data_IF_102171637562
#
_entry.id   IF_102171637562
#
_cell.length_a   1.000
_cell.length_b   1.000
_cell.length_c   1.000
_cell.angle_alpha   90.00
_cell.angle_beta   90.00
_cell.angle_gamma   90.00
#
_symmetry.space_group_name_H-M   'P 1'
#
loop_
_entity.id
_entity.type
_entity.pdbx_description
1 polymer ?
#
# COMPACT_ATOMS: atom_id res chain seq x y z
N UNK A 1 6.06 21.12 18.20
CA UNK A 1 6.60 19.71 17.80
C UNK A 1 8.20 18.99 17.99
N UNK A 2 8.56 18.27 18.27
CA UNK A 2 9.85 17.80 18.53
C UNK A 2 11.01 18.52 18.00
N UNK A 3 10.85 18.88 16.77
CA UNK A 3 11.57 19.09 15.54
C UNK A 3 11.78 20.77 15.59
N UNK A 4 11.17 21.57 16.49
CA UNK A 4 11.21 23.00 16.80
C UNK A 4 9.91 24.14 16.48
N UNK A 5 10.62 25.27 15.98
CA UNK A 5 8.78 26.19 15.93
C UNK A 5 8.80 25.88 14.33
N UNK A 6 7.73 26.06 13.84
CA UNK A 6 7.07 25.71 12.53
C UNK A 6 6.73 26.95 11.91
N UNK A 7 6.48 28.22 12.91
CA UNK A 7 5.67 29.76 12.88
C UNK A 7 4.06 29.63 12.98
N UNK A 8 3.80 28.42 13.17
CA UNK A 8 2.22 28.22 13.30
C UNK A 8 2.35 27.52 14.70
N UNK A 9 0.84 28.45 15.17
CA UNK A 9 0.56 27.64 16.20
C UNK A 9 -0.97 27.17 16.36
N UNK A 10 -1.51 25.98 16.80
CA UNK A 10 -2.97 25.51 17.25
C UNK A 10 -2.16 24.10 16.31
N UNK A 11 -3.64 23.58 15.80
CA UNK A 11 -3.30 21.62 15.17
C UNK A 11 -3.31 22.23 13.57
N UNK A 12 -4.21 22.82 13.23
CA UNK A 12 -4.38 23.26 11.71
C UNK A 12 -5.29 22.00 11.27
N UNK A 13 -5.25 21.66 10.41
CA UNK A 13 -5.71 20.38 9.85
C UNK A 13 -5.77 18.80 10.19
N UNK A 14 -4.75 19.09 11.72
CA UNK A 14 -4.25 17.58 11.85
C UNK A 14 -5.28 16.90 12.58
N UNK A 15 -5.44 15.55 12.94
CA UNK A 15 -6.43 14.85 13.43
C UNK A 15 -6.38 15.11 15.08
N UNK A 16 -5.00 15.67 15.46
CA UNK A 16 -4.71 15.02 17.34
C UNK A 16 -3.60 16.36 17.15
N UNK A 17 -3.80 16.86 18.39
CA UNK A 17 -2.41 17.32 19.43
C UNK A 17 -1.70 16.06 19.37
N UNK A 18 0.21 16.55 18.52
CA UNK A 18 0.87 16.32 18.65
C UNK A 18 1.62 15.10 17.85
N UNK A 19 1.82 13.41 18.17
CA UNK A 19 2.30 12.99 16.79
C UNK A 19 1.23 12.59 15.61
N UNK A 20 0.79 12.65 14.77
CA UNK A 20 -0.48 11.68 13.84
C UNK A 20 0.49 11.17 13.40
N UNK A 21 0.24 9.62 13.46
CA UNK A 21 0.87 8.53 12.97
C UNK A 21 -0.14 8.03 11.64
N UNK A 22 0.60 7.46 10.98
CA UNK A 22 0.37 6.81 9.44
C UNK A 22 1.57 5.55 9.43
N UNK A 23 0.86 5.04 8.51
CA UNK A 23 1.44 3.56 7.87
C UNK A 23 1.27 3.73 6.88
N UNK A 24 2.13 2.93 5.70
CA UNK A 24 2.44 2.64 4.58
C UNK A 24 3.05 1.21 4.38
N UNK A 25 2.51 0.71 3.21
CA UNK A 25 3.20 -0.64 3.19
C UNK A 25 3.71 -0.55 1.70
N UNK A 26 4.80 -1.55 1.77
CA UNK A 26 5.39 -1.65 0.18
C UNK A 26 5.53 -2.90 -0.28
N UNK A 27 4.09 -3.18 -0.93
CA UNK A 27 4.14 -4.59 -1.32
C UNK A 27 4.77 -5.10 -2.93
N UNK A 28 5.76 -6.01 -2.99
CA UNK A 28 6.61 -6.01 -3.80
C UNK A 28 6.59 -7.35 -4.08
N UNK A 29 6.98 -7.62 -5.81
CA UNK A 29 7.51 -8.82 -6.14
C UNK A 29 8.42 -8.79 -6.93
N UNK A 30 9.15 -9.70 -7.31
CA UNK A 30 10.39 -10.17 -8.60
C UNK A 30 9.90 -10.13 -9.77
N UNK A 31 10.04 -9.39 -10.56
CA UNK A 31 9.60 -9.26 -11.86
C UNK A 31 10.35 -10.61 -12.93
N UNK A 32 9.49 -11.39 -13.49
CA UNK A 32 9.32 -12.14 -13.88
C UNK A 32 9.23 -12.02 -15.63
N UNK A 33 9.54 -13.24 -16.62
CA UNK A 33 9.11 -13.16 -18.01
C UNK A 33 9.91 -14.50 -18.26
N UNK A 34 8.74 -14.92 -18.55
CA UNK A 34 8.61 -16.72 -19.31
C UNK A 34 9.50 -18.00 -18.00
N UNK A 35 9.12 -16.81 -16.44
CA UNK A 35 9.60 -18.38 -15.41
C UNK A 35 11.09 -17.69 -15.00
N UNK A 36 11.41 -17.08 -16.22
CA UNK A 36 12.75 -15.79 -15.32
C UNK A 36 12.75 -14.89 -14.90
N UNK A 37 13.13 -15.07 -14.12
CA UNK A 37 14.22 -13.08 -13.23
C UNK A 37 14.44 -12.17 -14.60
N UNK A 38 13.45 -11.03 -14.37
CA UNK A 38 14.12 -9.96 -14.95
C UNK A 38 15.41 -9.36 -14.33
N UNK A 39 16.41 -8.89 -15.69
CA UNK A 39 18.00 -8.78 -15.03
C UNK A 39 18.24 -6.63 -15.31
N UNK A 40 18.54 -6.44 -15.00
CA UNK A 40 19.47 -5.17 -15.05
C UNK A 40 20.49 -5.03 -14.58
N UNK A 41 21.32 -4.44 -15.38
CA UNK A 41 22.90 -4.54 -14.43
C UNK A 41 23.35 -5.61 -13.29
N UNK A 42 23.21 -6.39 -13.76
CA UNK A 42 23.48 -8.04 -13.01
C UNK A 42 22.18 -7.69 -11.31
N UNK A 43 21.19 -6.82 -11.39
CA UNK A 43 20.06 -6.94 -10.67
C UNK A 43 19.00 -7.22 -10.93
N UNK A 44 18.52 -7.99 -9.92
CA UNK A 44 17.16 -8.25 -10.40
C UNK A 44 16.10 -7.06 -10.09
N UNK A 45 14.99 -7.09 -11.30
CA UNK A 45 14.08 -6.14 -11.13
C UNK A 45 12.78 -6.29 -10.05
N UNK A 46 12.92 -5.29 -9.46
CA UNK A 46 11.73 -5.59 -8.49
C UNK A 46 10.33 -4.54 -8.92
N UNK A 47 9.39 -4.94 -9.15
CA UNK A 47 8.08 -4.57 -9.11
C UNK A 47 7.00 -4.63 -7.65
N UNK A 48 6.77 -2.63 -7.28
CA UNK A 48 5.69 -2.28 -6.51
C UNK A 48 4.23 -1.95 -6.71
N UNK A 49 3.78 -1.97 -6.02
CA UNK A 49 2.41 -1.97 -5.98
C UNK A 49 2.47 -0.47 -5.62
N UNK A 50 2.11 0.48 -6.65
CA UNK A 50 1.47 1.87 -5.92
C UNK A 50 -0.30 2.12 -6.98
N UNK A 51 -0.64 2.91 -6.13
CA UNK A 51 -1.85 3.47 -6.69
C UNK A 51 -1.87 5.06 -7.14
N UNK A 52 -2.28 5.30 -8.01
CA UNK A 52 -2.51 6.56 -9.23
C UNK A 52 -3.78 7.90 -8.39
N UNK A 53 -3.59 8.70 -7.63
CA UNK A 53 -4.21 9.64 -6.65
C UNK A 53 -5.29 10.07 -8.20
N UNK A 54 -6.52 10.19 -8.03
CA UNK A 54 -7.05 10.55 -9.01
C UNK A 54 -7.11 12.10 -9.43
N UNK A 55 -7.17 12.67 -8.30
CA UNK A 55 -7.57 14.12 -7.83
C UNK A 55 -6.31 14.78 -7.88
N UNK A 56 -4.98 14.51 -7.68
CA UNK A 56 -3.65 14.62 -7.42
C UNK A 56 -3.09 14.37 -8.54
N UNK A 57 -3.02 13.37 -9.65
CA UNK A 57 -2.23 12.81 -9.93
C UNK A 57 -1.31 12.06 -9.42
N UNK A 58 -0.62 12.17 -8.30
CA UNK A 58 0.15 11.84 -7.35
C UNK A 58 0.22 9.98 -7.30
N UNK A 59 1.15 9.21 -7.70
CA UNK A 59 1.51 8.03 -7.21
C UNK A 59 2.02 7.52 -5.71
N UNK A 60 0.95 6.94 -5.42
CA UNK A 60 1.14 6.64 -3.58
C UNK A 60 1.10 5.27 -3.08
N UNK A 61 2.06 4.79 -2.05
CA UNK A 61 1.96 3.67 -1.67
C UNK A 61 0.52 3.08 -1.29
N UNK A 62 0.03 1.99 -1.10
CA UNK A 62 -1.05 1.19 0.18
C UNK A 62 -0.86 2.14 1.40
N UNK A 63 -1.70 2.82 2.39
CA UNK A 63 -1.19 3.03 3.71
C UNK A 63 -2.45 4.15 3.78
N UNK A 64 -2.02 4.72 4.99
CA UNK A 64 -3.22 5.87 5.90
C UNK A 64 -2.83 6.18 7.02
N UNK A 65 -3.49 7.14 7.50
CA UNK A 65 -3.87 7.47 8.62
C UNK A 65 -4.44 6.52 9.32
N UNK A 66 -3.81 6.14 11.54
CA UNK A 66 -4.27 5.39 11.51
C UNK A 66 -5.47 6.06 12.69
N UNK A 67 -6.81 6.08 12.26
CA UNK A 67 -7.53 6.54 13.12
C UNK A 67 -8.00 6.15 14.36
N UNK A 68 -8.06 6.74 16.00
CA UNK A 68 -8.65 6.26 16.95
C UNK A 68 -7.62 4.86 17.39
N UNK A 69 -8.87 4.00 17.76
CA UNK A 69 -7.48 2.84 17.99
C UNK A 69 -7.49 1.38 17.64
N UNK A 70 -7.92 1.95 15.78
CA UNK A 70 -7.62 1.01 14.57
C UNK A 70 -5.97 0.48 14.99
N UNK A 71 -5.72 -0.44 14.65
CA UNK A 71 -4.41 -1.13 14.82
C UNK A 71 -3.92 -0.42 13.40
N UNK A 72 -2.02 -0.42 12.96
CA UNK A 72 -1.45 -0.25 12.35
C UNK A 72 -1.79 -1.38 10.75
N UNK A 73 -1.64 -2.63 11.40
CA UNK A 73 -2.15 -3.91 10.45
C UNK A 73 -3.37 -3.32 9.52
N UNK A 74 -4.79 -2.78 10.66
CA UNK A 74 -6.03 -2.79 10.27
C UNK A 74 -5.95 -1.88 9.11
N UNK A 75 -5.21 -0.50 9.62
CA UNK A 75 -5.13 0.45 8.70
C UNK A 75 -4.61 0.06 6.79
N UNK A 76 -3.91 -0.57 7.02
CA UNK A 76 -2.82 -1.31 5.59
C UNK A 76 -3.88 -1.77 5.15
N UNK A 77 -4.22 -2.93 4.90
CA UNK A 77 -5.75 -3.67 4.67
C UNK A 77 -6.80 -2.61 4.63
N UNK A 78 -7.17 -1.98 5.22
CA UNK A 78 -8.24 -1.04 4.74
C UNK A 78 -7.92 0.09 3.60
N UNK A 79 -6.69 0.49 3.94
CA UNK A 79 -6.10 1.36 2.88
C UNK A 79 -5.96 0.61 1.60
N UNK A 80 -5.90 -0.44 1.74
CA UNK A 80 -5.06 -1.24 0.39
C UNK A 80 -6.73 -1.49 -0.02
N UNK A 81 -7.41 -1.91 0.72
CA UNK A 81 -8.74 -2.67 -0.20
C UNK A 81 -9.81 -1.60 -0.84
N UNK A 82 -9.36 -0.09 0.19
CA UNK A 82 -10.38 1.02 -0.54
C UNK A 82 -9.43 1.33 -1.75
N UNK A 83 -8.01 1.74 -2.16
CA UNK A 83 -7.68 1.54 -3.50
C UNK A 83 -7.39 0.85 -4.12
N UNK A 84 -7.81 -0.64 -4.16
CA UNK A 84 -7.75 -1.77 -5.22
C UNK A 84 -8.79 -2.23 -5.73
N UNK A 85 -10.02 -2.02 -4.60
CA UNK A 85 -11.42 -2.78 -4.97
C UNK A 85 -12.53 -1.58 -4.89
N UNK A 86 -12.02 -0.41 -4.53
CA UNK A 86 -12.67 0.64 -4.44
C UNK A 86 -14.06 0.26 -2.99
N UNK A 87 -14.01 0.07 -2.28
CA UNK A 87 -14.64 -0.87 -1.03
C UNK A 87 -14.33 0.61 -0.11
N UNK A 88 -15.11 0.98 0.07
CA UNK A 88 -15.54 2.45 0.88
C UNK A 88 -15.85 1.96 2.38
N UNK A 89 -17.18 1.50 2.33
CA UNK A 89 -18.25 0.74 3.52
C UNK A 89 -17.94 -0.57 4.24
N UNK A 90 -16.70 -0.84 3.91
CA UNK A 90 -16.51 -2.37 4.33
C UNK A 90 -16.34 -1.94 5.84
N UNK A 91 -16.76 -2.32 6.97
CA UNK A 91 -16.28 -2.38 8.55
C UNK A 91 -15.11 -3.08 8.74
N UNK A 92 -13.47 -2.33 9.02
CA UNK A 92 -12.82 -2.63 9.49
C UNK A 92 -12.61 -3.66 10.74
N UNK A 93 -11.90 -4.69 10.87
CA UNK A 93 -11.92 -5.34 12.68
C UNK A 93 -10.68 -3.79 13.11
N UNK A 94 -10.67 -3.47 14.22
CA UNK A 94 -9.94 -2.14 14.47
C UNK A 94 -8.82 -3.49 15.17
N UNK A 95 -8.74 -4.40 15.59
CA UNK A 95 -7.74 -5.47 16.21
C UNK A 95 -6.82 -6.57 15.48
N UNK A 96 -7.06 -6.16 14.07
CA UNK A 96 -6.19 -6.68 13.22
C UNK A 96 -4.50 -6.77 13.38
N UNK A 97 -4.14 -8.21 13.43
CA UNK A 97 -2.87 -8.25 14.04
C UNK A 97 -1.96 -8.58 12.52
N UNK A 98 -0.35 -8.75 12.95
CA UNK A 98 0.36 -8.79 12.31
C UNK A 98 -0.13 -10.25 11.25
N UNK A 99 -0.10 -11.30 11.38
CA UNK A 99 -0.57 -12.23 11.09
C UNK A 99 -1.54 -12.08 10.56
N UNK A 100 -3.02 -11.46 10.95
CA UNK A 100 -3.46 -11.65 9.80
C UNK A 100 -3.71 -10.60 8.46
N UNK A 101 -2.83 -9.76 9.14
CA UNK A 101 -2.67 -8.73 7.40
C UNK A 101 -1.62 -9.65 6.62
N UNK A 102 -0.61 -10.71 7.06
CA UNK A 102 -0.11 -11.52 6.22
C UNK A 102 -0.87 -12.17 5.53
N UNK A 103 -1.31 -13.68 5.78
CA UNK A 103 -2.31 -14.29 5.68
C UNK A 103 -3.90 -13.67 4.49
N UNK A 104 -4.13 -12.30 5.13
CA UNK A 104 -4.82 -11.53 4.00
C UNK A 104 -4.26 -11.55 2.59
N UNK A 105 -2.62 -10.65 2.82
CA UNK A 105 -2.34 -10.44 1.40
C UNK A 105 -1.49 -11.82 1.12
N UNK A 106 -1.29 -12.69 1.52
CA UNK A 106 -1.01 -13.80 1.03
C UNK A 106 -2.27 -14.52 0.19
N UNK A 107 -3.88 -14.22 0.48
CA UNK A 107 -4.39 -14.88 -0.12
C UNK A 107 -4.43 -14.11 -1.77
N UNK A 108 -4.15 -12.95 -1.86
CA UNK A 108 -3.91 -12.68 -3.61
C UNK A 108 -2.22 -13.08 -4.21
N UNK A 109 -1.47 -13.47 -3.64
CA UNK A 109 -0.26 -14.22 -4.17
C UNK A 109 -0.39 -15.26 -4.93
N UNK A 110 -0.14 -15.52 -5.89
CA UNK A 110 -0.43 -17.18 -6.85
C UNK A 110 0.78 -17.71 -6.30
N UNK A 111 0.61 -18.98 -6.19
CA UNK A 111 1.65 -19.84 -6.10
C UNK A 111 2.35 -19.92 -7.48
N UNK A 112 3.33 -20.25 -7.40
CA UNK A 112 4.34 -20.25 -8.42
C UNK A 112 4.13 -21.63 -9.68
N UNK A 113 3.28 -22.27 -9.24
CA UNK A 113 2.33 -23.28 -10.12
C UNK A 113 1.21 -22.97 -10.35
N UNK A 114 0.44 -21.83 -10.70
CA UNK A 114 -0.51 -22.07 -10.69
C UNK A 114 -0.64 -21.67 -12.67
N UNK A 115 -1.48 -23.13 -13.68
CA UNK A 115 -1.87 -22.25 -14.64
C UNK A 115 -2.87 -21.46 -14.64
N UNK A 116 -3.55 -21.25 -13.86
CA UNK A 116 -5.02 -19.72 -14.15
C UNK A 116 -4.47 -18.49 -14.78
N UNK A 117 -5.32 -18.67 -15.99
CA UNK A 117 -4.91 -17.46 -16.26
C UNK A 117 -4.51 -15.83 -15.59
N UNK A 118 -4.17 -15.13 -16.61
CA UNK A 118 -3.41 -13.85 -15.32
C UNK A 118 -4.94 -13.12 -14.86
N UNK A 119 -4.83 -12.56 -13.35
CA UNK A 119 -5.72 -12.24 -13.41
C UNK A 119 -5.67 -10.20 -13.37
N UNK A 120 -5.03 -10.22 -14.10
CA UNK A 120 -5.60 -8.35 -14.78
C UNK A 120 -4.17 -7.51 -14.29
N UNK A 121 -3.16 -8.09 -13.04
CA UNK A 121 -2.15 -7.60 -12.88
C UNK A 121 -0.78 -7.37 -13.52
N UNK A 122 -1.13 -6.73 -14.86
CA UNK A 122 0.06 -6.53 -15.75
C UNK A 122 0.88 -5.51 -15.16
N UNK A 123 2.01 -5.29 -15.24
CA UNK A 123 3.32 -4.23 -14.66
C UNK A 123 3.32 -3.15 -16.07
N UNK A 124 2.98 -2.79 -16.60
CA UNK A 124 2.98 -1.46 -17.46
C UNK A 124 3.68 -0.39 -17.01
N UNK A 125 4.81 -0.03 -17.29
CA UNK A 125 5.11 1.23 -17.24
C UNK A 125 4.13 2.05 -18.25
N UNK A 126 3.10 2.79 -17.99
CA UNK A 126 2.97 3.77 -18.36
C UNK A 126 3.78 5.32 -18.83
N UNK A 127 4.54 5.16 -19.67
CA UNK A 127 4.72 6.27 -20.54
C UNK A 127 3.54 7.09 -21.00
N UNK A 128 3.17 8.58 -20.60
CA UNK A 128 2.98 9.26 -21.54
C UNK A 128 4.41 10.06 -21.95
N UNK A 129 4.35 9.82 -23.23
CA UNK A 129 5.72 10.59 -24.04
C UNK A 129 5.04 12.51 -23.96
#
# INVERSE_FOLDING_TARGET
NPMGRTGVRGRGALIRWGPNKSIMAVITRWKTHRGQFAIIDGQRILEALVFKDKYTNDWRLPGGKILGVESSYGAVCRSFNKFAFKDYDSEYSLSVQEKDMIEYFQSFARLPFSTAEPTGFDSRMVYRG
#
